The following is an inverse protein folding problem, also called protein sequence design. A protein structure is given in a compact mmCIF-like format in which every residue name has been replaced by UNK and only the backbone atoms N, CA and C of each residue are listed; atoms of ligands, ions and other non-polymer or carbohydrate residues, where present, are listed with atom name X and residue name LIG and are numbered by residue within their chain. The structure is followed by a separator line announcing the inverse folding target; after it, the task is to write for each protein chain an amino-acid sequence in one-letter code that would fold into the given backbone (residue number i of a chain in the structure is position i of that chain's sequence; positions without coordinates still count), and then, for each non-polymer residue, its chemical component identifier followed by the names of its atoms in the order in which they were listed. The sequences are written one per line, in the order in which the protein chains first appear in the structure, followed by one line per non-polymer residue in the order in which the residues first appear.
data_IF_874261036873
#
_entry.id   IF_874261036873
#
_cell.length_a   1.000
_cell.length_b   1.000
_cell.length_c   1.000
_cell.angle_alpha   90.00
_cell.angle_beta   90.00
_cell.angle_gamma   90.00
#
_symmetry.space_group_name_H-M   'P 1'
#
loop_
_entity.id
_entity.type
_entity.pdbx_description
1 polymer ?
#
# COMPACT_ATOMS: atom_id res chain seq x y z
N UNK A 1 3.25 -2.42 3.90
CA UNK A 1 2.70 -1.34 5.06
C UNK A 1 1.54 -1.99 5.31
N UNK A 2 0.12 -2.10 4.81
CA UNK A 2 -0.87 -2.40 4.81
C UNK A 2 -1.33 -4.12 5.44
N UNK A 3 -0.52 -4.85 5.15
CA UNK A 3 -0.02 -6.12 6.00
C UNK A 3 0.18 -5.80 7.52
N UNK A 4 1.67 -5.24 7.48
CA UNK A 4 1.67 -4.86 8.49
C UNK A 4 0.99 -4.30 9.69
N UNK A 5 0.46 -3.14 9.30
CA UNK A 5 -1.18 -2.45 10.04
C UNK A 5 -2.48 -3.46 10.33
N UNK A 6 -2.44 -4.70 9.10
CA UNK A 6 -3.23 -5.89 9.94
C UNK A 6 -2.68 -6.96 11.05
N UNK A 7 -1.27 -6.50 11.33
CA UNK A 7 -0.81 -7.30 12.05
C UNK A 7 -0.64 -8.68 11.28
N UNK A 8 -0.41 -8.58 10.17
CA UNK A 8 0.28 -9.72 9.17
C UNK A 8 1.39 -9.67 8.96
N UNK A 9 2.21 -10.71 8.55
CA UNK A 9 3.58 -10.69 8.40
C UNK A 9 3.33 -10.44 6.50
N UNK A 10 4.58 -9.63 6.44
CA UNK A 10 4.84 -8.73 5.10
C UNK A 10 5.12 -9.61 3.93
N UNK A 11 5.65 -10.67 4.51
CA UNK A 11 6.51 -11.65 3.41
C UNK A 11 5.68 -12.47 3.68
N UNK A 12 4.62 -13.19 4.70
CA UNK A 12 3.92 -14.97 4.77
C UNK A 12 2.41 -14.44 3.55
N UNK A 13 2.65 -16.07 3.26
CA UNK A 13 1.73 -16.28 2.52
C UNK A 13 0.88 -17.15 2.73
N UNK A 14 0.60 -17.14 4.02
CA UNK A 14 -0.41 -17.87 5.09
C UNK A 14 -1.03 -16.95 5.71
N UNK A 15 -2.92 -17.06 5.88
CA UNK A 15 -3.44 -16.30 6.48
C UNK A 15 -3.06 -15.99 7.74
N UNK A 16 -2.63 -15.22 8.54
CA UNK A 16 -2.72 -15.13 10.13
C UNK A 16 -4.41 -15.02 11.19
N UNK A 17 -5.26 -15.08 10.42
CA UNK A 17 -6.50 -15.13 10.89
C UNK A 17 -7.25 -16.35 9.97
N UNK A 18 -8.64 -15.92 10.61
CA UNK A 18 -9.39 -17.20 10.13
C UNK A 18 -10.18 -16.83 8.63
N UNK A 19 -9.86 -17.52 7.85
CA UNK A 19 -10.39 -17.04 6.17
C UNK A 19 -12.08 -16.82 6.04
N UNK A 20 -13.01 -16.51 7.42
CA UNK A 20 -14.15 -15.76 7.29
C UNK A 20 -13.69 -14.37 7.39
N UNK A 21 -12.85 -14.12 8.10
CA UNK A 21 -12.18 -12.77 8.28
C UNK A 21 -12.33 -11.84 6.88
N UNK A 22 -11.09 -12.29 5.97
CA UNK A 22 -10.66 -12.27 4.64
C UNK A 22 -12.41 -12.36 3.76
N UNK A 23 -12.86 -13.60 3.45
CA UNK A 23 -13.92 -13.30 3.11
C UNK A 23 -14.88 -12.28 3.36
N UNK A 24 -15.08 -12.05 4.41
CA UNK A 24 -16.26 -10.80 4.78
C UNK A 24 -15.77 -9.30 4.72
N UNK A 25 -14.32 -9.41 4.58
CA UNK A 25 -13.68 -7.95 4.28
C UNK A 25 -13.48 -7.59 2.58
N UNK A 26 -13.21 -8.89 1.85
CA UNK A 26 -13.93 -9.14 0.56
C UNK A 26 -15.15 -8.51 0.05
N UNK A 27 -15.99 -9.41 0.67
CA UNK A 27 -17.57 -9.08 0.59
C UNK A 27 -17.72 -7.91 0.80
N UNK A 28 -17.64 -7.11 1.94
CA UNK A 28 -17.83 -5.89 2.55
C UNK A 28 -17.05 -4.96 2.58
N UNK A 29 -15.58 -4.78 2.17
CA UNK A 29 -15.41 -3.76 1.59
C UNK A 29 -14.89 -3.56 0.72
N UNK A 30 -14.66 -4.52 -0.29
CA UNK A 30 -14.15 -4.61 -1.71
C UNK A 30 -15.40 -4.88 -2.84
N UNK A 31 -16.62 -5.34 -1.89
CA UNK A 31 -17.77 -5.83 -2.95
C UNK A 31 -17.16 -7.03 -3.73
N UNK A 32 -16.32 -7.91 -3.50
CA UNK A 32 -16.01 -8.93 -4.05
C UNK A 32 -16.38 -10.25 -3.55
N UNK A 33 -17.11 -11.15 -4.74
CA UNK A 33 -17.59 -12.12 -4.03
C UNK A 33 -17.38 -13.29 -5.45
N UNK A 34 -16.75 -13.23 -5.91
CA UNK A 34 -16.04 -13.96 -6.91
C UNK A 34 -15.04 -13.83 -7.48
N UNK A 35 -14.11 -15.24 -7.82
CA UNK A 35 -12.71 -14.65 -8.64
C UNK A 35 -12.81 -13.50 -10.09
N UNK A 36 -13.66 -13.53 -10.98
CA UNK A 36 -13.95 -12.28 -11.69
C UNK A 36 -14.03 -10.92 -11.32
N UNK A 37 -14.69 -11.03 -10.22
CA UNK A 37 -14.80 -9.68 -9.25
C UNK A 37 -13.41 -9.11 -8.81
N UNK A 38 -12.88 -10.47 -8.25
CA UNK A 38 -11.42 -9.74 -7.87
C UNK A 38 -10.22 -9.92 -8.60
N UNK A 39 -10.21 -10.36 -10.32
CA UNK A 39 -9.33 -10.04 -10.99
C UNK A 39 -9.77 -8.70 -11.74
N UNK A 40 -11.32 -8.12 -12.11
CA UNK A 40 -11.74 -6.88 -12.19
C UNK A 40 -11.23 -5.89 -11.29
N UNK A 41 -11.29 -6.04 -9.83
CA UNK A 41 -10.94 -4.62 -9.43
C UNK A 41 -8.95 -5.48 -9.17
N UNK A 42 -8.52 -6.10 -9.14
CA UNK A 42 -6.91 -6.35 -9.51
C UNK A 42 -6.22 -5.31 -10.61
N UNK A 43 -7.19 -5.43 -11.50
CA UNK A 43 -6.69 -4.83 -12.87
C UNK A 43 -7.19 -3.66 -12.98
N UNK A 44 -8.28 -2.93 -11.92
CA UNK A 44 -8.34 -1.52 -12.07
C UNK A 44 -7.18 -1.10 -11.30
N UNK A 45 -6.53 -1.33 -10.09
CA UNK A 45 -5.35 -0.86 -9.29
C UNK A 45 -4.59 -0.90 -9.92
N UNK A 46 -3.84 -2.10 -11.00
CA UNK A 46 -3.06 -2.12 -11.67
C UNK A 46 -3.03 -0.99 -12.59
N UNK A 47 -4.27 -0.72 -13.28
CA UNK A 47 -4.26 0.74 -14.22
C UNK A 47 -4.51 2.01 -13.62
N UNK A 48 -3.88 2.11 -12.17
CA UNK A 48 -3.58 3.16 -11.38
C UNK A 48 -4.91 4.23 -11.07
N UNK A 49 -6.23 3.61 -11.35
CA UNK A 49 -7.10 4.32 -11.75
C UNK A 49 -7.33 5.28 -10.38
N UNK A 50 -7.53 4.98 -9.10
CA UNK A 50 -7.67 5.91 -8.15
C UNK A 50 -6.28 7.21 -8.08
N UNK A 51 -5.31 6.74 -8.41
CA UNK A 51 -4.00 7.37 -7.93
C UNK A 51 -4.18 8.40 -9.36
N UNK A 52 -4.88 8.09 -10.85
CA UNK A 52 -5.09 8.86 -11.44
C UNK A 52 -6.50 9.95 -11.45
N UNK A 53 -7.11 9.52 -10.81
CA UNK A 53 -8.34 10.65 -10.00
C UNK A 53 -7.90 11.59 -9.02
N UNK A 54 -6.62 10.91 -8.20
CA UNK A 54 -6.10 11.95 -7.47
C UNK A 54 -5.21 12.98 -8.13
N UNK A 55 -4.59 13.15 -9.60
CA UNK A 55 -3.34 13.72 -9.86
C UNK A 55 -3.60 15.13 -10.35
N UNK A 56 -5.10 15.59 -10.39
CA UNK A 56 -5.85 17.21 -10.35
C UNK A 56 -5.35 17.39 -9.39
N UNK A 57 -5.42 17.09 -7.77
CA UNK A 57 -5.73 17.58 -6.89
C UNK A 57 -3.89 17.72 -6.34
N UNK A 58 -3.21 16.65 -6.81
CA UNK A 58 -1.32 16.88 -6.34
C UNK A 58 -0.56 17.63 -6.95
N UNK A 59 -1.04 17.66 -8.37
CA UNK A 59 -1.04 19.13 -9.53
C UNK A 59 -1.28 20.40 -9.27
N UNK A 60 -2.43 20.38 -8.25
CA UNK A 60 -2.47 22.15 -8.18
C UNK A 60 -2.24 22.41 -6.41
N UNK A 61 -1.27 23.18 -6.56
CA UNK A 61 -1.25 24.03 -4.82
C UNK A 61 -2.37 24.18 -4.01
N UNK A 62 -2.47 23.57 -3.07
CA UNK A 62 -3.67 23.73 -2.18
C UNK A 62 -3.32 23.93 -0.61
N UNK A 63 -3.88 24.72 0.12
CA UNK A 63 -3.91 24.86 1.48
C UNK A 63 -3.88 23.17 2.34
N UNK A 64 -4.34 22.55 1.68
CA UNK A 64 -5.28 21.00 1.66
C UNK A 64 -3.99 20.39 1.78
N UNK A 65 -3.60 20.43 0.60
CA UNK A 65 -2.12 19.75 0.05
C UNK A 65 -0.88 19.60 0.53
N UNK A 66 -0.76 20.98 1.47
CA UNK A 66 0.36 21.18 2.17
C UNK A 66 -0.07 20.75 3.59
N UNK A 67 -1.09 20.61 3.96
CA UNK A 67 -1.63 20.35 5.45
C UNK A 67 -1.19 18.46 5.20
N UNK A 68 -1.75 17.85 4.09
CA UNK A 68 -1.00 16.38 4.30
C UNK A 68 -0.12 16.48 3.92
N UNK A 69 1.15 16.58 2.92
CA UNK A 69 2.57 16.94 2.57
C UNK A 69 3.01 17.40 4.30
N UNK A 70 2.73 18.11 5.19
CA UNK A 70 3.04 18.26 6.40
C UNK A 70 2.98 17.26 7.27
N UNK A 71 1.86 16.67 7.67
CA UNK A 71 1.57 15.66 8.32
C UNK A 71 2.37 14.49 7.73
N UNK A 72 2.20 14.29 6.49
CA UNK A 72 3.29 13.02 6.27
C UNK A 72 4.55 12.99 6.24
N UNK A 73 5.05 14.56 6.54
CA UNK A 73 6.92 14.86 6.58
C UNK A 73 7.09 14.43 8.12
N UNK A 74 6.20 14.90 9.13
CA UNK A 74 5.99 15.25 10.37
C UNK A 74 5.90 13.40 10.80
N UNK A 75 5.18 12.53 10.43
CA UNK A 75 4.85 11.65 10.82
C UNK A 75 5.97 10.22 10.56
N UNK A 76 6.33 10.48 9.15
CA UNK A 76 7.42 9.56 9.07
C UNK A 76 8.75 10.32 9.20
N UNK A 77 9.20 11.43 9.97
CA UNK A 77 10.15 11.91 10.39
C UNK A 77 11.29 12.10 9.25
N UNK A 78 10.81 12.95 8.62
CA UNK A 78 11.51 13.30 6.93
C UNK A 78 11.42 14.50 6.89
N UNK A 79 12.20 15.16 5.77
CA UNK A 79 11.96 16.61 5.48
C UNK A 79 10.71 16.69 4.71
N UNK A 80 9.96 17.74 4.58
CA UNK A 80 9.21 18.58 3.78
C UNK A 80 9.52 17.89 2.11
N UNK A 81 10.30 19.16 1.79
CA UNK A 81 10.76 18.79 0.79
C UNK A 81 11.16 17.43 0.51
N UNK A 82 11.12 16.38 0.68
CA UNK A 82 11.14 14.91 0.22
C UNK A 82 9.35 14.79 -0.26
N UNK A 83 8.92 14.99 0.70
CA UNK A 83 7.60 14.62 0.56
C UNK A 83 7.00 15.48 -0.68
N UNK A 84 7.33 16.84 -0.87
CA UNK A 84 6.73 17.63 -1.97
C UNK A 84 7.97 17.02 -3.47
N UNK A 85 8.73 16.38 -3.45
CA UNK A 85 8.83 15.84 -4.68
C UNK A 85 8.03 14.68 -4.70
N UNK A 86 6.80 14.39 -4.20
CA UNK A 86 6.12 13.01 -4.52
C UNK A 86 4.96 13.53 -5.14
N UNK A 87 4.73 13.48 -6.47
CA UNK A 87 3.57 14.10 -7.31
C UNK A 87 2.77 13.14 -7.66
N UNK A 88 2.86 11.83 -7.03
CA UNK A 88 1.50 10.67 -8.13
C UNK A 88 1.44 9.80 -6.90
N UNK A 89 0.26 9.06 -6.19
CA UNK A 89 -0.28 8.60 -5.59
C UNK A 89 -0.19 6.63 -6.06
N UNK A 90 0.50 6.56 -6.89
CA UNK A 90 0.56 4.96 -7.23
C UNK A 90 0.95 4.23 -6.21
N UNK A 91 1.53 4.52 -4.84
CA UNK A 91 1.82 3.36 -4.01
C UNK A 91 0.77 2.67 -3.44
N UNK A 92 -0.38 3.94 -3.45
CA UNK A 92 -1.83 3.75 -2.70
C UNK A 92 -2.48 2.38 -3.33
N UNK A 93 -2.40 2.71 -4.98
CA UNK A 93 -2.56 1.26 -5.75
C UNK A 93 -2.04 0.12 -5.51
N UNK A 94 -0.89 0.57 -5.76
CA UNK A 94 -0.06 -0.90 -5.91
C UNK A 94 -0.06 -1.22 -4.05
N UNK A 95 0.10 -0.66 -3.51
CA UNK A 95 0.02 -1.60 -2.06
C UNK A 95 -1.25 -2.43 -1.46
N UNK A 96 -2.59 -1.67 -2.65
CA UNK A 96 -3.52 -2.67 -2.24
C UNK A 96 -3.48 -3.57 -3.08
N UNK A 97 -2.78 -3.61 -4.30
CA UNK A 97 -3.17 -4.66 -5.40
C UNK A 97 -2.12 -5.99 -5.09
N UNK A 98 -1.43 -5.35 -4.40
CA UNK A 98 -0.45 -6.25 -3.72
C UNK A 98 -1.14 -7.31 -2.63
N UNK A 99 -1.63 -6.50 -1.11
CA UNK A 99 -2.34 -6.83 -0.33
C UNK A 99 -3.70 -7.83 -1.24
N UNK A 100 -4.59 -7.00 -1.94
CA UNK A 100 -6.25 -7.89 -2.46
C UNK A 100 -5.49 -9.00 -3.10
N UNK A 101 -4.28 -9.55 -3.88
CA UNK A 101 -3.70 -9.92 -4.30
C UNK A 101 -3.86 -11.23 -3.40
N UNK A 102 -3.18 -11.27 -2.69
CA UNK A 102 -2.80 -12.16 -1.68
C UNK A 102 -4.45 -12.81 -0.51
N UNK A 103 -4.97 -11.76 -0.36
CA UNK A 103 -6.22 -11.85 0.23
C UNK A 103 -7.11 -12.82 -0.23
N UNK A 104 -7.29 -12.37 -1.67
CA UNK A 104 -7.85 -13.45 -2.51
C UNK A 104 -7.23 -14.66 -2.99
N UNK A 105 -6.00 -15.14 -2.91
CA UNK A 105 -5.44 -16.48 -2.90
C UNK A 105 -5.86 -16.77 -1.84
N UNK A 106 -5.69 -16.09 -0.52
CA UNK A 106 -6.15 -16.74 0.62
C UNK A 106 -7.88 -17.40 0.71
N UNK A 107 -8.92 -16.74 -0.01
CA UNK A 107 -9.80 -17.10 -0.08
C UNK A 107 -10.42 -17.60 -1.05
N UNK A 108 -9.07 -18.42 -1.91
CA UNK A 108 -9.52 -19.01 -3.31
C UNK A 108 -10.15 -18.88 -4.76
N UNK A 109 -9.78 -17.12 -4.52
CA UNK A 109 -10.58 -16.48 -5.94
C UNK A 109 -9.32 -16.28 -6.69
N UNK A 110 -8.07 -16.12 -6.72
CA UNK A 110 -7.09 -16.61 -7.21
C UNK A 110 -6.15 -18.10 -7.03
N UNK A 111 -5.59 -18.56 -8.27
CA UNK A 111 -4.61 -19.59 -8.10
C UNK A 111 -2.83 -18.84 -7.43
N UNK A 112 -2.17 -19.94 -6.95
CA UNK A 112 -0.77 -19.06 -6.77
C UNK A 112 -0.25 -18.61 -8.35
N UNK A 113 -0.44 -18.95 -9.28
CA UNK A 113 0.29 -18.95 -11.12
C UNK A 113 0.04 -17.53 -10.47
N UNK A 114 -2.01 -16.98 -10.77
CA UNK A 114 -2.50 -15.40 -11.02
C UNK A 114 -2.06 -14.33 -9.91
N UNK A 115 -1.72 -15.11 -8.68
CA UNK A 115 -1.33 -14.34 -7.36
C UNK A 115 0.63 -13.91 -7.58
N UNK A 116 0.63 -14.96 -8.33
CA UNK A 116 2.69 -13.91 -8.71
C UNK A 116 2.45 -13.63 -9.73
N UNK A 117 2.00 -13.39 -10.80
CA UNK A 117 1.22 -12.53 -12.45
C UNK A 117 1.15 -11.08 -11.54
N UNK A 118 0.26 -11.21 -11.00
CA UNK A 118 -0.50 -9.47 -10.31
C UNK A 118 0.54 -9.11 -9.47
N UNK A 119 1.20 -9.75 -8.52
CA UNK A 119 2.52 -9.11 -7.31
C UNK A 119 3.60 -9.00 -8.12
N UNK A 120 3.92 -9.48 -9.65
CA UNK A 120 5.39 -8.66 -10.49
C UNK A 120 4.74 -7.95 -11.16
N UNK A 121 3.31 -8.08 -11.96
CA UNK A 121 2.57 -6.89 -12.32
C UNK A 121 2.81 -5.36 -11.76
N UNK A 122 2.57 -5.78 -10.39
CA UNK A 122 2.50 -4.76 -9.31
C UNK A 122 4.14 -3.46 -9.18
N UNK A 123 5.20 -5.26 -8.61
CA UNK A 123 6.08 -4.64 -8.67
C UNK A 123 6.96 -3.57 -10.45
N UNK A 124 6.47 -4.29 -11.10
CA UNK A 124 6.61 -4.04 -11.88
C UNK A 124 6.52 -1.85 -12.40
N UNK A 125 5.01 -1.72 -12.04
CA UNK A 125 4.45 -0.23 -12.32
C UNK A 125 5.43 0.24 -11.00
N UNK A 126 5.13 -0.56 -10.16
CA UNK A 126 6.26 0.28 -9.02
C UNK A 126 7.42 0.84 -9.27
N UNK A 127 7.89 -0.02 -9.56
CA UNK A 127 9.76 0.60 -10.74
C UNK A 127 9.13 1.35 -11.83
N UNK A 128 8.44 1.22 -12.24
CA UNK A 128 7.90 2.56 -13.29
C UNK A 128 7.89 3.76 -12.96
N UNK A 129 6.81 4.16 -11.65
CA UNK A 129 6.36 5.18 -11.76
C UNK A 129 7.17 5.92 -10.42
N UNK A 130 7.78 4.84 -9.09
CA UNK A 130 8.92 5.37 -8.49
C UNK A 130 9.98 5.99 -8.33
N UNK A 131 10.71 6.49 -7.52
CA UNK A 131 11.95 7.07 -7.56
C UNK A 131 12.59 5.30 -6.73
N UNK A 132 11.95 5.54 -5.03
CA UNK A 132 12.42 4.59 -4.36
C UNK A 132 11.64 4.36 -3.05
N UNK A 133 12.03 3.75 -2.28
CA UNK A 133 10.80 3.30 -0.75
C UNK A 133 10.68 4.17 0.02
N UNK A 134 11.30 5.29 -0.06
CA UNK A 134 10.63 6.49 0.75
C UNK A 134 9.41 6.98 -0.10
N UNK A 135 9.61 7.53 -1.72
CA UNK A 135 9.00 7.82 -3.07
C UNK A 135 7.41 6.83 -3.15
N UNK A 136 8.01 5.28 -2.54
CA UNK A 136 6.97 4.40 -2.86
C UNK A 136 5.48 4.96 -1.45
N UNK A 137 6.74 5.27 -0.19
CA UNK A 137 6.14 5.35 0.95
C UNK A 137 4.78 6.60 1.17
N UNK A 138 5.88 7.93 0.69
CA UNK A 138 4.98 9.01 0.36
C UNK A 138 3.73 8.58 -0.52
N UNK A 139 4.02 8.60 -1.43
CA UNK A 139 3.26 8.04 -2.57
C UNK A 139 1.38 7.10 -2.54
N UNK A 140 2.09 6.07 -1.32
CA UNK A 140 1.07 5.77 -0.61
C UNK A 140 0.06 6.22 0.47
N UNK A 141 0.61 7.10 0.95
CA UNK A 141 0.21 8.20 2.38
C UNK A 141 -0.55 8.91 1.79
N UNK A 142 0.03 9.63 0.56
CA UNK A 142 -0.79 10.73 -0.07
C UNK A 142 -2.14 10.17 -0.72
N UNK A 143 -2.06 9.11 -1.26
CA UNK A 143 -3.06 8.62 -2.26
C UNK A 143 -3.92 8.06 -0.43
N UNK A 144 -3.90 7.36 -0.07
CA UNK A 144 -4.45 7.03 1.39
C UNK A 144 -5.26 8.07 2.23
N UNK A 145 -4.34 9.35 2.38
CA UNK A 145 -5.06 10.31 3.02
C UNK A 145 -5.99 11.27 2.30
N UNK A 146 -5.45 11.24 0.67
CA UNK A 146 -6.64 12.28 -0.37
C UNK A 146 -7.93 11.21 -0.07
N UNK A 147 -7.97 10.10 -0.18
CA UNK A 147 -9.19 9.48 -0.26
C UNK A 147 -10.21 9.57 1.27
N UNK A 148 -9.80 9.88 1.81
CA UNK A 148 -10.16 10.26 3.29
C UNK A 148 -9.58 9.51 4.35
N UNK A 149 -8.90 8.77 3.99
CA UNK A 149 -8.45 7.54 5.77
C UNK A 149 -7.88 8.42 6.49
N UNK A 150 -7.39 8.08 7.80
CA UNK A 150 -6.52 8.63 8.98
C UNK A 150 -5.42 7.95 8.42
N UNK A 151 -4.23 9.13 8.65
CA UNK A 151 -2.57 9.23 8.74
C UNK A 151 -2.50 8.42 9.73
N UNK A 152 -2.96 8.49 10.80
CA UNK A 152 -2.38 8.20 11.76
C UNK A 152 -2.81 6.90 12.19
N UNK A 153 -3.39 5.76 11.30
CA UNK A 153 -3.97 4.48 11.51
C UNK A 153 -2.76 4.08 10.71
N UNK A 154 -1.66 4.23 10.42
CA UNK A 154 -0.62 3.20 8.88
C UNK A 154 0.75 4.13 9.77
N UNK A 155 0.46 5.39 10.33
CA UNK A 155 1.84 6.27 10.02
C UNK A 155 3.10 5.74 11.08
N UNK A 156 2.76 4.62 12.12
CA UNK A 156 3.36 4.03 12.92
C UNK A 156 4.37 3.12 11.94
N UNK A 157 3.37 2.10 11.53
CA UNK A 157 3.89 0.94 11.14
C UNK A 157 4.53 1.36 9.19
N UNK A 158 3.87 2.51 9.23
CA UNK A 158 5.13 3.26 7.61
C UNK A 158 6.25 3.70 7.98
N UNK A 159 6.34 4.39 8.90
CA UNK A 159 7.48 4.76 9.78
C UNK A 159 8.54 3.91 10.03
N UNK A 160 8.24 2.64 10.54
CA UNK A 160 8.87 1.48 11.09
C UNK A 160 9.19 0.48 9.89
N UNK A 161 8.64 0.38 9.34
CA UNK A 161 9.50 -0.27 7.60
C UNK A 161 10.44 0.78 6.58
N UNK A 162 9.86 2.45 6.75
CA UNK A 162 10.66 2.71 5.78
C UNK A 162 11.75 2.94 6.40
N UNK A 163 12.30 2.97 7.56
CA UNK A 163 13.38 3.20 8.64
C UNK A 163 14.14 2.12 9.27
N UNK A 164 13.18 0.41 8.58
CA UNK A 164 13.73 -0.57 9.03
C UNK A 164 13.76 -0.58 10.75
N UNK A 165 12.81 -0.07 11.39
CA UNK A 165 12.86 0.51 13.19
C UNK A 165 12.05 -0.44 13.65
N UNK A 166 12.61 -1.37 14.58
CA UNK A 166 12.18 -2.51 15.03
C UNK A 166 10.65 -1.83 16.34
N UNK A 167 9.55 -2.09 16.90
CA UNK A 167 9.06 -1.42 17.87
C UNK A 167 9.46 -1.90 18.83
N UNK A 168 9.72 -0.87 20.14
CA UNK A 168 10.34 -1.03 21.46
C UNK A 168 10.21 -1.86 22.20
N UNK A 169 8.63 -2.47 22.00
CA UNK A 169 8.33 -4.17 22.89
C UNK A 169 8.00 -4.90 21.13
N UNK A 170 8.39 -6.12 21.52
CA UNK A 170 8.18 -6.60 20.41
C UNK A 170 9.09 -6.88 19.36
N UNK A 171 9.53 -8.24 18.67
CA UNK A 171 10.38 -7.83 16.89
C UNK A 171 8.89 -8.16 15.65
N UNK A 172 9.07 -7.42 14.63
CA UNK A 172 8.33 -7.78 13.57
C UNK A 172 9.05 -8.47 12.58
N UNK A 173 8.05 -9.08 12.10
CA UNK A 173 9.10 -10.15 11.02
C UNK A 173 8.88 -9.34 9.95
N UNK A 174 10.17 -9.27 9.14
CA UNK A 174 10.38 -8.42 8.03
C UNK A 174 9.81 -7.34 7.88
N UNK A 175 10.37 -6.15 8.84
CA UNK A 175 10.17 -5.03 8.99
C UNK A 175 11.64 -4.00 8.33
N UNK A 176 12.72 -5.06 7.92
CA UNK A 176 13.72 -4.76 7.28
C UNK A 176 13.88 -4.89 5.70
N UNK A 177 12.44 -5.00 5.17
CA UNK A 177 12.23 -5.21 3.48
C UNK A 177 12.82 -4.35 2.98
N UNK A 178 12.96 -3.33 3.55
CA UNK A 178 13.13 -2.11 2.19
C UNK A 178 14.56 -2.07 2.06
N UNK A 179 14.99 -2.66 3.18
CA UNK A 179 16.76 -2.62 3.43
C UNK A 179 17.21 -3.38 2.61
N UNK A 180 16.58 -5.29 2.60
CA UNK A 180 16.91 -6.34 2.15
C UNK A 180 16.97 -6.33 0.37
N UNK A 181 15.88 -5.43 0.48
CA UNK A 181 14.82 -5.74 -1.24
C UNK A 181 15.40 -4.24 -1.81
N UNK A 182 16.05 -4.19 -2.85
CA UNK A 182 16.39 -2.94 -3.37
C UNK A 182 15.03 -2.64 -4.50
N UNK A 183 14.43 -1.26 -4.68
CA UNK A 183 13.31 -0.59 -5.09
C UNK A 183 13.25 -1.26 -6.24
N UNK A 184 14.33 -1.00 -7.30
CA UNK A 184 14.51 -1.05 -8.76
C UNK A 184 15.96 -2.33 -8.78
#
# INVERSE_FOLDING_TARGET
MLFYYRTEKILGIIPENGIDQYLSGLQNQWEISSSEEAKGTLDNLLALRKSTEFHPFLQQPSSELTKIQKSIAKELGIDLSIVEQTHDAYGWDICRAVSLAKWCYWCGYLTEVETWDYMQRAAAIAGQHGRDWTDYTVSFLLGRTIQGFDIDDVSVEAKQVLHSQNPTFGKVEDIDVYQRYAFK
#
